data_IF_985896687415
#
_entry.id   IF_985896687415
#
_cell.length_a   1.000
_cell.length_b   1.000
_cell.length_c   1.000
_cell.angle_alpha   90.00
_cell.angle_beta   90.00
_cell.angle_gamma   90.00
#
_symmetry.space_group_name_H-M   'P 1'
#
loop_
_entity.id
_entity.type
_entity.pdbx_description
1 polymer ?
#
# COMPACT_ATOMS: atom_id res chain seq x y z
N UNK A 1 2.41 28.70 54.55
CA UNK A 1 2.44 26.81 54.09
C UNK A 1 1.87 26.69 53.04
N UNK A 2 2.63 25.83 52.60
CA UNK A 2 2.76 25.68 50.76
C UNK A 2 1.69 25.79 49.66
N UNK A 3 1.78 25.98 48.89
CA UNK A 3 1.17 26.04 47.48
C UNK A 3 1.74 24.72 47.01
N UNK A 4 0.73 24.09 46.87
CA UNK A 4 0.84 22.73 46.02
C UNK A 4 0.67 23.11 44.27
N UNK A 5 1.59 23.03 44.20
CA UNK A 5 1.44 23.07 42.33
C UNK A 5 1.37 21.30 42.24
N UNK A 6 0.25 21.59 41.62
CA UNK A 6 0.05 19.84 40.96
C UNK A 6 0.80 19.69 39.19
N UNK A 7 2.13 19.33 39.66
CA UNK A 7 2.60 19.37 37.92
C UNK A 7 2.05 18.37 37.39
N UNK A 8 0.75 17.92 36.59
CA UNK A 8 0.73 16.59 36.14
C UNK A 8 1.66 16.29 34.80
N UNK A 9 2.51 15.32 34.89
CA UNK A 9 3.60 15.12 33.96
C UNK A 9 2.60 14.74 32.75
N UNK A 10 2.59 15.17 31.45
CA UNK A 10 2.25 14.61 30.69
C UNK A 10 2.77 13.77 29.73
N UNK A 11 3.01 12.43 30.03
CA UNK A 11 3.45 11.13 29.66
C UNK A 11 3.16 11.73 28.14
N UNK A 12 4.35 12.53 27.45
CA UNK A 12 4.19 12.00 26.16
C UNK A 12 4.69 10.31 25.65
N UNK A 13 4.01 9.63 25.46
CA UNK A 13 3.48 8.79 24.83
C UNK A 13 4.34 8.73 23.43
N UNK A 14 5.60 8.34 23.41
CA UNK A 14 6.29 7.91 22.07
C UNK A 14 5.49 6.93 21.53
N UNK A 15 4.74 7.83 20.35
CA UNK A 15 3.92 6.94 19.31
C UNK A 15 4.70 6.42 18.94
N UNK A 16 5.55 5.02 19.10
CA UNK A 16 6.19 4.39 18.00
C UNK A 16 5.02 4.53 16.40
N UNK A 17 5.02 5.27 15.78
CA UNK A 17 4.88 5.07 14.37
C UNK A 17 5.52 4.10 13.76
N UNK A 18 5.53 2.96 13.82
CA UNK A 18 5.93 2.25 12.82
C UNK A 18 5.56 2.67 11.66
N UNK A 19 6.32 3.40 10.93
CA UNK A 19 6.45 3.28 9.33
C UNK A 19 6.85 2.21 8.89
N UNK A 20 6.18 1.05 9.60
CA UNK A 20 6.29 0.09 8.23
C UNK A 20 6.13 1.15 6.74
N UNK A 21 6.90 0.65 6.09
CA UNK A 21 7.05 0.39 4.74
C UNK A 21 5.79 1.14 4.10
N UNK A 22 4.96 1.74 3.64
CA UNK A 22 3.50 1.30 3.69
C UNK A 22 3.43 0.81 1.81
N UNK A 23 4.08 -0.09 1.35
CA UNK A 23 4.64 -1.07 0.61
C UNK A 23 3.94 -2.13 0.48
N UNK A 24 3.12 -2.52 -0.15
CA UNK A 24 2.44 -4.13 0.44
C UNK A 24 2.48 -4.50 -0.52
N UNK A 25 3.11 -6.12 -0.87
CA UNK A 25 3.12 -7.05 -2.17
C UNK A 25 1.64 -7.34 -2.88
N UNK A 26 1.15 -7.29 -4.29
CA UNK A 26 0.35 -7.65 -5.14
C UNK A 26 0.34 -8.16 -5.83
N UNK A 27 -0.12 -9.42 -6.21
CA UNK A 27 0.04 -10.68 -6.88
C UNK A 27 -1.00 -10.37 -7.99
N UNK A 28 -0.32 -10.05 -9.18
CA UNK A 28 -1.51 -10.32 -10.42
C UNK A 28 -2.41 -11.41 -10.34
N UNK A 29 -3.72 -11.07 -10.53
CA UNK A 29 -4.71 -11.74 -10.73
C UNK A 29 -5.76 -11.93 -12.13
N UNK A 30 -5.08 -11.04 -12.80
CA UNK A 30 -5.61 -11.36 -13.86
C UNK A 30 -4.56 -10.10 -15.00
N UNK A 31 -5.44 -9.83 -16.50
CA UNK A 31 -4.65 -8.52 -17.45
C UNK A 31 -5.63 -8.90 -18.25
N UNK A 32 -5.75 -7.70 -18.92
CA UNK A 32 -7.03 -7.54 -20.31
C UNK A 32 -6.19 -6.70 -21.47
N UNK A 33 -5.84 -6.58 -22.82
CA UNK A 33 -5.50 -5.76 -23.53
C UNK A 33 -6.66 -4.88 -23.52
N UNK A 34 -6.19 -3.74 -24.24
CA UNK A 34 -7.17 -2.53 -24.09
C UNK A 34 -6.76 -1.50 -25.18
N UNK A 35 -7.40 -2.53 -26.32
CA UNK A 35 -6.45 -1.49 -28.13
C UNK A 35 -5.63 -2.60 -28.27
N UNK A 36 -4.82 -1.70 -28.91
CA UNK A 36 -2.99 -2.19 -29.33
C UNK A 36 -2.03 -1.50 -28.48
N UNK A 37 -2.41 -0.40 -27.48
CA UNK A 37 -1.38 0.50 -26.73
C UNK A 37 -1.74 0.17 -25.78
N UNK A 38 -2.75 -0.21 -24.79
CA UNK A 38 -2.30 -0.23 -23.29
C UNK A 38 -2.89 -1.90 -22.80
N UNK A 39 -2.37 -1.77 -21.77
CA UNK A 39 -3.10 -3.05 -21.24
C UNK A 39 -3.92 -2.78 -19.52
N UNK A 40 -4.83 -3.10 -19.48
CA UNK A 40 -5.46 -2.92 -17.89
C UNK A 40 -4.78 -4.08 -17.29
N UNK A 41 -4.08 -3.84 -15.81
CA UNK A 41 -3.39 -5.19 -15.05
C UNK A 41 -4.41 -5.32 -13.39
N UNK A 42 -4.80 -6.51 -13.34
CA UNK A 42 -5.56 -6.43 -12.09
C UNK A 42 -4.59 -7.50 -11.29
N UNK A 43 -4.51 -6.66 -9.76
CA UNK A 43 -3.93 -7.08 -8.90
C UNK A 43 -4.56 -7.47 -7.68
N UNK A 44 -3.98 -7.68 -6.43
CA UNK A 44 -5.15 -8.72 -5.37
C UNK A 44 -3.28 -8.68 -4.35
N UNK A 45 -3.74 -7.67 -3.22
CA UNK A 45 -2.59 -7.22 -2.31
C UNK A 45 -2.58 -8.86 -1.48
N UNK A 46 -1.11 -9.40 -1.55
CA UNK A 46 -1.02 -10.61 -0.61
C UNK A 46 -1.58 -10.97 0.33
N UNK A 47 -1.84 -12.03 0.22
CA UNK A 47 -2.56 -12.62 1.58
C UNK A 47 -1.39 -12.61 3.02
N UNK A 48 -0.08 -12.93 2.37
CA UNK A 48 1.42 -12.52 3.20
C UNK A 48 1.84 -11.43 3.75
N UNK A 49 0.82 -10.35 3.28
CA UNK A 49 1.26 -9.17 3.97
C UNK A 49 0.16 -8.57 4.83
N UNK A 50 0.61 -8.13 5.67
CA UNK A 50 -0.33 -7.41 7.04
C UNK A 50 -1.59 -6.49 6.35
N UNK A 51 -1.69 -6.55 4.97
CA UNK A 51 -2.48 -5.70 4.93
C UNK A 51 -3.84 -6.65 4.18
N UNK A 52 -4.69 -6.52 4.51
CA UNK A 52 -6.34 -6.98 4.22
C UNK A 52 -6.43 -7.18 2.70
N UNK A 53 -7.05 -8.11 2.02
CA UNK A 53 -6.77 -8.06 0.66
C UNK A 53 -7.53 -7.66 -0.47
N UNK A 54 -6.95 -6.83 -0.81
CA UNK A 54 -7.71 -5.08 -1.59
C UNK A 54 -7.24 -5.41 -3.03
N UNK A 55 -8.20 -4.98 -4.03
CA UNK A 55 -7.95 -5.44 -4.99
C UNK A 55 -8.09 -4.43 -6.16
N UNK A 56 -7.15 -4.08 -6.75
CA UNK A 56 -7.34 -2.80 -7.83
C UNK A 56 -6.73 -3.62 -9.34
N UNK A 57 -6.78 -1.99 -9.97
CA UNK A 57 -6.02 -2.50 -11.26
C UNK A 57 -5.17 -0.90 -11.87
N UNK A 58 -3.65 -1.37 -12.43
CA UNK A 58 -3.18 -0.50 -12.96
C UNK A 58 -4.03 -0.62 -14.56
N UNK A 59 -3.34 0.93 -15.42
CA UNK A 59 -3.22 0.80 -16.68
C UNK A 59 -1.70 0.85 -17.43
N UNK A 60 -1.49 0.14 -17.99
CA UNK A 60 0.27 0.41 -18.64
C UNK A 60 0.31 0.56 -20.33
N UNK A 61 1.39 0.80 -20.42
CA UNK A 61 1.46 1.00 -22.40
C UNK A 61 2.20 -0.23 -22.60
N UNK A 62 1.13 -0.82 -23.77
CA UNK A 62 1.61 -2.39 -24.16
C UNK A 62 1.20 -3.32 -24.35
N UNK A 63 1.25 -4.61 -23.84
CA UNK A 63 0.04 -5.65 -23.84
C UNK A 63 -0.15 -5.88 -22.59
N UNK A 64 -0.79 -7.14 -22.71
CA UNK A 64 -1.10 -7.51 -21.46
C UNK A 64 -0.18 -8.67 -21.00
N UNK A 65 0.66 -9.45 -21.79
CA UNK A 65 2.10 -9.87 -21.55
C UNK A 65 3.19 -8.95 -20.63
N UNK A 66 2.85 -7.53 -20.92
CA UNK A 66 3.77 -6.56 -19.81
C UNK A 66 3.17 -6.10 -18.81
N UNK A 67 2.12 -6.63 -18.17
CA UNK A 67 1.70 -7.18 -17.03
C UNK A 67 2.82 -7.49 -15.58
N UNK A 68 3.74 -6.72 -14.79
CA UNK A 68 4.14 -7.42 -13.93
C UNK A 68 3.55 -8.84 -13.08
N UNK A 69 4.00 -9.28 -13.00
CA UNK A 69 3.45 -10.94 -12.12
C UNK A 69 3.24 -10.59 -10.39
N UNK A 70 4.03 -9.68 -9.77
CA UNK A 70 3.65 -9.27 -8.79
C UNK A 70 4.48 -7.74 -8.82
N UNK A 71 3.69 -6.86 -7.88
CA UNK A 71 3.91 -5.37 -7.99
C UNK A 71 4.54 -5.15 -6.07
N UNK A 72 4.73 -4.43 -6.02
CA UNK A 72 4.36 -3.43 -4.61
C UNK A 72 3.50 -2.12 -4.50
N UNK A 73 2.27 -1.75 -3.67
CA UNK A 73 1.34 -1.41 -4.06
C UNK A 73 1.56 -0.40 -2.88
N UNK A 74 1.37 1.08 -2.93
CA UNK A 74 1.12 1.81 -1.29
C UNK A 74 -0.28 1.99 -1.06
N UNK A 75 -1.02 1.86 -0.27
CA UNK A 75 -2.65 1.70 -0.35
C UNK A 75 -2.76 3.12 0.13
N UNK A 76 -1.92 3.99 0.51
CA UNK A 76 -1.95 5.32 1.23
C UNK A 76 -2.01 6.21 0.27
N UNK A 77 -1.05 6.29 -0.97
CA UNK A 77 -0.84 7.26 -2.01
C UNK A 77 -1.61 6.44 -3.65
N UNK A 78 -2.16 5.11 -3.46
CA UNK A 78 -2.23 4.53 -4.98
C UNK A 78 -1.08 4.51 -5.67
N UNK A 79 0.11 4.69 -5.22
CA UNK A 79 1.08 4.62 -5.96
C UNK A 79 1.97 2.54 -6.17
N UNK A 80 2.27 2.85 -7.19
CA UNK A 80 2.83 1.04 -7.31
C UNK A 80 4.39 1.35 -7.93
N UNK A 81 4.99 0.42 -7.60
CA UNK A 81 6.24 -0.39 -7.99
C UNK A 81 6.61 -1.33 -8.08
N UNK A 82 7.35 -2.19 -9.67
CA UNK A 82 8.01 -3.28 -9.84
C UNK A 82 8.71 -3.69 -8.96
#
# INVERSE_FOLDING_TARGET
MLKRLLIGIITFGYINTVFADNWVDADRIGSKSQGYTYARCYYETSSYSDYPNHRFSIVIEGSEYNCPYQIEYNPLTGKWRE
#
